data_IF_537994451790
#
_entry.id   IF_537994451790
#
_cell.length_a   1.000
_cell.length_b   1.000
_cell.length_c   1.000
_cell.angle_alpha   90.00
_cell.angle_beta   90.00
_cell.angle_gamma   90.00
#
_symmetry.space_group_name_H-M   'P 1'
#
loop_
_entity.id
_entity.type
_entity.pdbx_description
1 polymer ?
#
# COMPACT_ATOMS: atom_id res chain seq x y z
N UNK A 1 -5.10 0.61 -22.50
CA UNK A 1 -5.69 0.25 -21.35
C UNK A 1 -5.07 1.33 -20.34
N UNK A 2 -6.83 2.32 -19.66
CA UNK A 2 -6.87 3.75 -19.14
C UNK A 2 -7.42 3.24 -17.75
N UNK A 3 -7.18 4.57 -17.14
CA UNK A 3 -8.19 4.49 -15.15
C UNK A 3 -8.69 4.96 -15.49
N UNK A 4 -10.19 5.02 -15.12
CA UNK A 4 -11.29 5.70 -15.52
C UNK A 4 -11.39 6.35 -14.06
N UNK A 5 -11.36 5.71 -12.51
CA UNK A 5 -11.97 6.33 -11.48
C UNK A 5 -10.78 5.69 -10.21
N UNK A 6 -10.51 6.57 -9.32
CA UNK A 6 -9.83 6.03 -7.87
C UNK A 6 -10.62 6.60 -7.41
N UNK A 7 -10.83 5.59 -5.74
CA UNK A 7 -11.74 6.26 -4.96
C UNK A 7 -11.40 5.74 -3.45
N UNK A 8 -10.14 6.46 -2.60
CA UNK A 8 -10.13 5.93 -1.17
C UNK A 8 -11.39 5.34 -0.34
N UNK A 9 -11.31 4.37 0.18
CA UNK A 9 -12.58 3.69 1.07
C UNK A 9 -12.18 3.44 2.00
N UNK A 10 -10.71 4.01 2.80
CA UNK A 10 -10.93 3.75 3.86
C UNK A 10 -9.49 5.03 4.43
N UNK A 11 -9.09 5.41 5.69
CA UNK A 11 -7.81 6.40 6.01
C UNK A 11 -6.69 5.86 5.96
N UNK A 12 -5.83 6.46 6.14
CA UNK A 12 -4.74 6.28 5.73
C UNK A 12 -4.28 5.31 7.20
N UNK A 13 -3.65 4.48 7.57
CA UNK A 13 -2.88 3.49 8.31
C UNK A 13 -2.02 3.65 8.33
N UNK A 14 -1.24 3.57 9.72
CA UNK A 14 0.05 4.14 9.54
C UNK A 14 0.57 2.66 10.55
N UNK A 15 1.58 2.03 9.94
CA UNK A 15 2.29 0.94 10.04
C UNK A 15 3.44 1.25 10.69
N UNK A 16 3.38 1.15 12.20
CA UNK A 16 4.87 1.28 12.49
C UNK A 16 5.86 -0.12 13.43
N UNK A 17 7.11 -0.59 12.78
CA UNK A 17 7.54 -2.06 13.30
C UNK A 17 8.68 -1.61 14.49
N UNK A 18 9.05 -3.05 15.05
CA UNK A 18 9.66 -2.78 16.12
C UNK A 18 10.90 -2.15 15.91
N UNK A 19 11.79 -1.29 16.46
CA UNK A 19 13.13 -1.04 15.83
C UNK A 19 14.05 -2.47 15.71
N UNK A 20 13.77 -3.62 16.17
CA UNK A 20 15.12 -4.76 16.26
C UNK A 20 14.58 -4.91 14.44
N UNK A 21 13.89 -4.69 13.72
CA UNK A 21 13.64 -4.98 12.23
C UNK A 21 14.43 -3.80 11.16
N UNK A 22 14.62 -2.98 12.49
CA UNK A 22 15.37 -1.30 11.20
C UNK A 22 17.01 -2.01 10.85
N UNK A 23 17.76 -2.06 10.04
CA UNK A 23 18.95 -2.03 9.99
C UNK A 23 19.31 -3.53 8.86
N UNK A 24 18.12 -4.58 8.99
CA UNK A 24 17.78 -5.83 8.61
C UNK A 24 18.19 -5.62 6.99
N UNK A 25 18.07 -4.56 6.34
CA UNK A 25 17.88 -4.82 4.59
C UNK A 25 16.56 -5.30 4.50
N UNK A 26 15.89 -5.12 5.06
CA UNK A 26 14.69 -5.86 4.83
C UNK A 26 13.68 -4.47 4.64
N UNK A 27 13.75 -4.05 3.48
CA UNK A 27 12.52 -2.91 2.87
C UNK A 27 11.27 -3.29 3.54
N UNK A 28 10.70 -3.89 3.13
CA UNK A 28 9.06 -4.72 3.52
C UNK A 28 8.80 -4.37 5.02
N UNK A 29 9.88 -4.46 5.56
CA UNK A 29 9.48 -4.40 7.48
C UNK A 29 10.49 -2.76 7.93
N UNK A 30 10.25 -2.13 6.83
CA UNK A 30 10.14 -0.43 7.30
C UNK A 30 8.73 0.49 7.36
N UNK A 31 8.58 1.28 8.52
CA UNK A 31 7.54 2.01 8.85
C UNK A 31 7.03 2.56 7.76
N UNK A 32 5.61 2.05 7.47
CA UNK A 32 5.26 2.77 6.17
C UNK A 32 3.59 3.01 6.53
N UNK A 33 3.03 4.09 5.73
CA UNK A 33 1.80 4.67 5.87
C UNK A 33 0.80 3.70 4.65
N UNK A 34 -0.21 3.17 4.86
CA UNK A 34 -1.04 2.78 3.65
C UNK A 34 -2.17 3.26 3.57
N UNK A 35 -3.12 3.38 2.35
CA UNK A 35 -4.17 3.65 2.36
C UNK A 35 -5.22 2.77 1.17
N UNK A 36 -6.19 2.40 1.23
CA UNK A 36 -7.37 1.09 0.47
C UNK A 36 -7.50 1.98 -0.35
N UNK A 37 -7.63 1.69 -1.65
CA UNK A 37 -8.51 2.14 -2.69
C UNK A 37 -8.94 1.15 -3.43
N UNK A 38 -10.16 1.43 -4.02
CA UNK A 38 -11.24 0.98 -5.59
C UNK A 38 -10.41 1.96 -6.57
N UNK A 39 -10.64 1.41 -7.67
CA UNK A 39 -10.28 1.68 -8.99
C UNK A 39 -11.04 1.02 -10.36
N UNK A 40 -11.15 1.83 -11.34
CA UNK A 40 -12.39 1.25 -12.26
C UNK A 40 -11.57 1.42 -13.20
N UNK A 41 -10.68 0.51 -14.24
CA UNK A 41 -9.86 0.48 -15.81
C UNK A 41 -10.60 0.26 -16.77
N UNK A 42 -9.89 0.14 -18.13
CA UNK A 42 -10.32 -0.02 -19.02
C UNK A 42 -9.34 -1.42 -19.98
N UNK A 43 -9.56 -2.66 -20.77
CA UNK A 43 -9.31 -3.35 -20.79
C UNK A 43 -9.96 -3.92 -21.91
N UNK A 44 -9.19 -3.24 -23.51
CA UNK A 44 -9.92 -3.31 -24.99
C UNK A 44 -11.19 -2.56 -24.32
N UNK A 45 -12.70 -3.17 -24.73
CA UNK A 45 -13.75 -2.12 -24.75
C UNK A 45 -14.53 -2.74 -23.27
N UNK A 46 -14.07 -3.59 -22.50
CA UNK A 46 -14.17 -3.73 -21.35
C UNK A 46 -13.95 -3.26 -20.01
N UNK A 47 -14.39 -2.73 -19.27
CA UNK A 47 -14.72 -1.61 -18.02
C UNK A 47 -14.14 -2.69 -16.89
N UNK A 48 -13.87 -2.77 -16.34
CA UNK A 48 -13.23 -3.61 -14.65
C UNK A 48 -13.24 -2.75 -13.46
N UNK A 49 -13.53 -3.41 -12.09
CA UNK A 49 -13.23 -2.89 -11.12
C UNK A 49 -12.02 -3.44 -10.94
N UNK A 50 -11.25 -2.99 -9.90
CA UNK A 50 -10.16 -3.71 -8.78
C UNK A 50 -10.17 -2.66 -7.58
N UNK A 51 -9.48 -3.98 -6.78
CA UNK A 51 -9.03 -3.16 -5.01
C UNK A 51 -7.51 -3.05 -5.57
N UNK A 52 -7.26 -1.44 -4.68
CA UNK A 52 -5.39 -1.70 -4.72
C UNK A 52 -5.30 -1.02 -3.10
N UNK A 53 -4.03 -1.06 -3.19
CA UNK A 53 -3.60 0.12 -2.08
C UNK A 53 -2.17 0.66 -2.41
N UNK A 54 -1.81 2.00 -1.76
CA UNK A 54 -1.14 2.75 -2.11
C UNK A 54 -0.44 2.86 -1.22
N UNK A 55 1.20 3.05 -0.69
CA UNK A 55 1.96 2.99 0.69
C UNK A 55 2.99 4.00 0.30
N UNK A 56 3.43 4.96 1.00
CA UNK A 56 4.23 5.37 1.57
C UNK A 56 5.31 5.05 2.27
N UNK A 57 6.60 4.41 2.17
CA UNK A 57 7.55 3.81 2.99
C UNK A 57 8.45 4.89 3.41
N UNK A 58 8.61 5.65 4.20
CA UNK A 58 8.92 7.19 5.02
C UNK A 58 10.71 6.91 5.30
N UNK A 59 11.61 5.45 5.06
CA UNK A 59 12.85 5.36 5.56
C UNK A 59 13.53 5.46 3.87
N UNK A 60 12.37 5.13 2.83
CA UNK A 60 12.69 5.71 1.56
C UNK A 60 12.61 6.89 1.10
N UNK A 61 11.27 6.85 1.53
CA UNK A 61 10.79 8.32 0.98
C UNK A 61 10.20 7.90 -0.63
N UNK A 62 9.83 6.74 -0.83
CA UNK A 62 9.19 6.39 -1.94
C UNK A 62 7.53 5.72 -1.81
N UNK A 63 7.13 5.77 -3.16
CA UNK A 63 5.25 5.30 -2.92
C UNK A 63 5.38 4.61 -3.89
N UNK A 64 4.85 3.13 -2.88
CA UNK A 64 4.35 2.15 -3.96
C UNK A 64 2.98 1.74 -3.48
N UNK A 65 2.22 1.29 -5.10
CA UNK A 65 0.87 0.81 -5.48
C UNK A 65 1.00 -0.68 -5.17
N UNK A 66 0.32 -1.29 -4.99
CA UNK A 66 -0.29 -2.57 -4.92
C UNK A 66 -1.57 -3.03 -4.98
N UNK A 67 -1.83 -3.60 -5.98
CA UNK A 67 -3.16 -4.38 -6.61
C UNK A 67 -3.32 -5.72 -5.80
N UNK A 68 -4.46 -5.78 -5.59
CA UNK A 68 -4.62 -7.31 -4.51
C UNK A 68 -5.19 -8.14 -5.61
N UNK A 69 -5.96 -7.97 -6.47
CA UNK A 69 -7.12 -8.50 -7.05
C UNK A 69 -6.20 -9.37 -8.17
N UNK A 70 -6.32 -10.59 -8.43
CA UNK A 70 -5.99 -11.11 -9.15
C UNK A 70 -6.61 -10.66 -10.74
N UNK A 71 -6.21 -10.07 -11.61
CA UNK A 71 -6.86 -9.51 -13.29
C UNK A 71 -6.77 -9.94 -14.03
N UNK A 72 -8.28 -10.81 -14.16
CA UNK A 72 -7.98 -11.39 -15.62
C UNK A 72 -7.96 -10.88 -16.64
N UNK A 73 -6.78 -11.31 -17.67
CA UNK A 73 -5.86 -10.98 -18.89
C UNK A 73 -5.20 -9.61 -19.04
N UNK A 74 -4.92 -9.76 -17.50
CA UNK A 74 -3.78 -8.55 -17.31
C UNK A 74 -2.70 -9.74 -16.80
N UNK A 75 -1.30 -9.37 -17.81
CA UNK A 75 -0.12 -10.23 -17.20
C UNK A 75 0.96 -9.02 -17.09
N UNK A 76 1.59 -9.47 -16.51
CA UNK A 76 2.76 -8.45 -15.65
C UNK A 76 3.28 -7.63 -16.34
N UNK A 77 3.56 -7.25 -17.93
CA UNK A 77 4.17 -6.31 -18.26
C UNK A 77 2.52 -4.91 -18.15
N UNK A 78 1.16 -5.61 -18.02
CA UNK A 78 0.25 -4.80 -18.36
C UNK A 78 0.22 -4.13 -16.71
N UNK A 79 0.52 -5.35 -15.72
CA UNK A 79 -0.11 -4.90 -14.09
C UNK A 79 1.48 -3.85 -13.79
N UNK A 80 2.44 -3.94 -14.07
CA UNK A 80 3.47 -3.46 -13.41
C UNK A 80 2.68 -1.46 -14.24
N UNK A 81 2.23 -1.19 -15.78
CA UNK A 81 1.64 -0.82 -16.19
C UNK A 81 0.55 0.22 -15.72
N UNK A 82 -0.46 -0.87 -14.87
CA UNK A 82 -1.47 -0.46 -14.56
C UNK A 82 -0.78 0.29 -12.95
N UNK A 83 0.20 -0.30 -12.26
CA UNK A 83 0.77 0.06 -10.99
C UNK A 83 0.98 1.62 -11.29
N UNK A 84 1.94 1.86 -12.03
CA UNK A 84 2.39 3.05 -12.27
C UNK A 84 1.57 3.83 -12.47
N UNK A 85 0.53 3.68 -13.73
CA UNK A 85 -0.63 4.54 -13.84
C UNK A 85 -1.32 5.34 -12.51
N UNK A 86 -1.76 3.92 -11.71
CA UNK A 86 -2.80 4.25 -10.71
C UNK A 86 -1.92 4.68 -9.77
N UNK A 87 -0.45 5.03 -9.61
CA UNK A 87 0.56 5.65 -8.68
C UNK A 87 0.83 7.50 -9.13
N UNK A 88 0.50 7.50 -10.09
CA UNK A 88 0.88 9.21 -10.91
C UNK A 88 -0.99 9.77 -10.36
N UNK A 89 -1.92 8.93 -10.64
CA UNK A 89 -3.43 9.26 -10.42
C UNK A 89 -3.53 9.59 -8.81
N UNK A 90 -3.17 8.41 -8.31
CA UNK A 90 -3.36 8.46 -6.82
C UNK A 90 -2.87 9.62 -5.60
N UNK A 91 -1.94 9.60 -6.29
CA UNK A 91 0.01 10.40 -5.12
C UNK A 91 -1.07 11.63 -4.41
N UNK A 92 -1.57 12.16 -5.69
CA UNK A 92 -1.46 13.42 -4.82
C UNK A 92 -2.71 13.58 -3.98
N UNK A 93 -3.76 12.67 -4.23
CA UNK A 93 -5.00 12.82 -3.61
C UNK A 93 -4.55 11.92 -1.88
N UNK A 94 -3.68 10.86 -2.10
CA UNK A 94 -3.15 10.34 -0.70
C UNK A 94 -2.28 11.49 0.04
N UNK A 95 -1.00 12.27 -0.30
CA UNK A 95 -0.75 13.22 0.06
C UNK A 95 -1.70 14.18 1.04
N UNK A 96 -2.66 14.51 0.16
CA UNK A 96 -3.95 15.35 0.66
C UNK A 96 -4.20 14.67 2.17
N UNK A 97 -4.70 13.79 1.73
CA UNK A 97 -5.55 12.71 2.49
C UNK A 97 -4.66 12.59 4.35
N UNK A 98 -3.19 12.19 3.93
CA UNK A 98 -2.47 12.18 5.10
C UNK A 98 -2.01 13.78 5.95
N UNK A 99 -1.80 14.55 5.25
CA UNK A 99 -1.86 15.84 5.65
C UNK A 99 -3.02 16.35 6.33
N UNK A 100 -4.28 15.75 6.22
CA UNK A 100 -5.57 16.21 6.81
C UNK A 100 -5.59 15.97 7.69
N UNK A 101 -5.82 14.74 8.15
CA UNK A 101 -5.91 14.14 9.30
C UNK A 101 -5.72 14.33 10.68
N UNK A 102 -6.98 14.16 11.39
CA UNK A 102 -7.07 14.00 12.91
C UNK A 102 -6.70 13.17 14.01
N UNK A 103 -7.26 11.47 13.66
CA UNK A 103 -7.25 10.04 14.43
C UNK A 103 -6.44 8.92 13.51
N UNK A 104 -4.74 9.09 13.61
CA UNK A 104 -4.08 8.18 13.16
C UNK A 104 -4.43 6.77 13.52
N UNK A 105 -4.83 6.13 12.60
CA UNK A 105 -4.68 4.62 12.71
C UNK A 105 -3.86 3.75 12.82
N UNK A 106 -3.55 3.84 13.92
CA UNK A 106 -2.40 3.10 14.18
C UNK A 106 -2.13 1.51 14.13
N UNK A 107 -1.11 0.48 13.64
CA UNK A 107 -1.13 -0.60 13.59
C UNK A 107 0.70 -0.83 13.93
N UNK A 108 0.61 -1.89 15.21
CA UNK A 108 1.68 -2.64 15.41
C UNK A 108 2.44 -3.72 15.40
N UNK A 109 3.26 -3.90 14.95
CA UNK A 109 4.00 -5.19 14.62
C UNK A 109 4.44 -5.75 15.83
N UNK A 110 3.98 -7.19 16.48
CA UNK A 110 4.54 -7.57 17.78
C UNK A 110 6.04 -8.39 17.34
N UNK A 111 6.70 -8.47 18.64
CA UNK A 111 8.03 -9.39 18.14
C UNK A 111 7.28 -11.16 18.60
N UNK A 112 7.79 -12.07 17.39
CA UNK A 112 7.51 -13.46 17.38
C UNK A 112 9.03 -14.20 18.43
N UNK A 113 9.38 -13.50 19.16
CA UNK A 113 10.10 -13.90 20.51
C UNK A 113 9.20 -14.56 21.28
N UNK A 114 8.62 -15.62 21.50
CA UNK A 114 8.53 -16.81 22.49
C UNK A 114 9.51 -15.87 23.74
N UNK A 115 8.94 -15.59 24.46
CA UNK A 115 9.80 -15.86 25.98
C UNK A 115 10.58 -17.78 26.22
N UNK A 116 11.61 -17.35 25.84
CA UNK A 116 12.27 -18.71 26.12
C UNK A 116 11.72 -19.39 28.23
N UNK A 117 11.15 -20.67 27.77
CA UNK A 117 10.49 -20.90 29.14
C UNK A 117 11.87 -21.73 29.72
N UNK A 118 12.73 -21.33 30.13
CA UNK A 118 14.06 -21.60 30.77
C UNK A 118 14.75 -20.64 31.32
N UNK A 119 13.62 -20.70 32.60
CA UNK A 119 13.92 -19.78 33.94
C UNK A 119 13.09 -20.62 34.96
N UNK A 120 13.70 -21.93 35.28
CA UNK A 120 13.70 -22.97 36.76
C UNK A 120 14.40 -24.12 36.50
#
# INVERSE_FOLDING_TARGET
MKVSSILFKDPPVYHEFPPIYEGLGLPDLSPFIQQRFEFTYSLGKVERTGHGSIRFYKQQRDYKVNISDKLPGVGPIKNQKLQDLLLEEAKAAFIANIESEPEKRKVYYADFRSPDKNEE
#
